data_IF_166501230283
#
_entry.id   IF_166501230283
#
_cell.length_a   1.000
_cell.length_b   1.000
_cell.length_c   1.000
_cell.angle_alpha   90.00
_cell.angle_beta   90.00
_cell.angle_gamma   90.00
#
_symmetry.space_group_name_H-M   'P 1'
#
loop_
_entity.id
_entity.type
_entity.pdbx_description
1 polymer ?
#
# COMPACT_ATOMS: atom_id res chain seq x y z
N UNK A 1 -7.34 -0.91 22.78
CA UNK A 1 -5.96 -0.72 23.53
C UNK A 1 -5.44 0.34 22.95
N UNK A 2 -3.94 0.68 22.64
CA UNK A 2 -3.78 2.05 22.48
C UNK A 2 -2.33 1.70 21.27
N UNK A 3 -3.10 1.86 20.24
CA UNK A 3 -2.58 1.84 18.96
C UNK A 3 -1.14 2.24 18.78
N UNK A 4 -0.23 1.57 18.18
CA UNK A 4 0.80 1.56 17.53
C UNK A 4 1.11 2.43 16.07
N UNK A 5 2.16 3.50 16.17
CA UNK A 5 2.52 3.81 14.72
C UNK A 5 3.77 3.74 14.61
N UNK A 6 4.48 3.59 13.73
CA UNK A 6 5.06 3.05 12.93
C UNK A 6 5.62 4.42 12.21
N UNK A 7 6.47 4.84 11.93
CA UNK A 7 7.25 5.90 11.01
C UNK A 7 8.61 5.40 9.44
N UNK A 8 8.18 5.56 8.35
CA UNK A 8 9.10 5.52 7.52
C UNK A 8 9.21 6.76 6.80
N UNK A 9 10.45 6.81 6.49
CA UNK A 9 11.27 8.10 5.10
C UNK A 9 11.32 7.38 4.51
N UNK A 10 10.71 7.87 2.84
CA UNK A 10 10.58 7.01 1.42
C UNK A 10 10.38 8.68 0.95
N UNK A 11 11.84 8.78 0.00
CA UNK A 11 11.72 9.65 -1.09
C UNK A 11 11.30 10.87 -0.77
N UNK A 12 12.22 11.68 0.06
CA UNK A 12 12.09 13.06 1.02
C UNK A 12 10.76 13.07 1.79
N UNK A 13 9.22 12.11 1.53
CA UNK A 13 8.31 11.91 2.65
C UNK A 13 8.63 11.00 4.07
N UNK A 14 7.79 11.70 5.07
CA UNK A 14 7.71 10.48 6.05
C UNK A 14 6.06 10.48 5.66
N UNK A 15 5.79 8.90 6.33
CA UNK A 15 4.79 8.04 6.23
C UNK A 15 4.75 7.65 7.55
N UNK A 16 4.14 8.12 8.04
CA UNK A 16 3.66 7.22 9.48
C UNK A 16 2.13 6.18 9.02
N UNK A 17 2.43 4.94 9.46
CA UNK A 17 1.60 3.48 9.88
C UNK A 17 0.81 3.30 11.12
N UNK A 18 -0.33 2.65 10.93
CA UNK A 18 -1.05 2.45 12.17
C UNK A 18 -0.88 0.53 11.94
N UNK A 19 -0.51 -0.21 12.23
CA UNK A 19 -0.33 -1.77 11.65
C UNK A 19 -1.26 -2.16 12.33
N UNK A 20 -2.17 -1.86 13.06
CA UNK A 20 -3.69 -2.43 13.51
C UNK A 20 -4.24 -2.36 12.19
N UNK A 21 -4.32 -1.08 11.89
CA UNK A 21 -5.44 -0.98 10.95
C UNK A 21 -4.59 -0.76 8.92
N UNK A 22 -4.12 -1.91 8.65
CA UNK A 22 -3.69 -1.85 7.23
C UNK A 22 -3.77 -1.37 6.42
N UNK A 23 -3.11 -0.63 5.67
CA UNK A 23 -3.63 0.67 5.05
C UNK A 23 -3.99 2.33 5.40
N UNK A 24 -4.05 2.53 6.84
CA UNK A 24 -4.06 3.41 7.56
C UNK A 24 -2.90 4.38 7.68
N UNK A 25 -2.29 5.32 7.01
CA UNK A 25 -1.32 5.87 7.51
C UNK A 25 -1.99 7.82 7.05
N UNK A 26 -0.63 8.18 7.41
CA UNK A 26 -0.39 9.90 7.38
C UNK A 26 1.46 10.03 6.83
N UNK A 27 0.78 11.00 5.61
CA UNK A 27 1.90 11.24 5.16
C UNK A 27 2.57 12.84 5.42
N UNK A 28 3.84 13.30 5.41
CA UNK A 28 3.96 14.58 5.43
C UNK A 28 5.93 14.79 5.18
N UNK A 29 6.25 15.93 4.94
CA UNK A 29 7.93 16.21 4.14
C UNK A 29 8.25 16.11 5.64
N UNK A 30 7.30 17.19 7.05
CA UNK A 30 8.41 16.94 8.26
C UNK A 30 7.80 15.43 8.76
N UNK A 31 8.43 14.87 10.00
CA UNK A 31 8.36 13.74 10.89
C UNK A 31 7.47 13.96 11.43
N UNK A 32 7.39 14.66 12.30
CA UNK A 32 6.53 15.05 13.40
C UNK A 32 4.93 15.39 12.54
N UNK A 33 4.82 16.07 11.81
CA UNK A 33 3.45 16.43 11.45
C UNK A 33 2.90 15.21 10.87
N UNK A 34 3.87 14.07 10.16
CA UNK A 34 3.05 12.87 9.08
C UNK A 34 2.41 11.92 11.04
N UNK A 35 3.04 11.85 11.89
CA UNK A 35 2.93 11.13 13.06
C UNK A 35 1.60 11.67 14.02
N UNK A 36 1.74 12.96 13.70
CA UNK A 36 0.70 13.93 14.73
C UNK A 36 -1.01 13.83 13.60
N UNK A 37 -1.00 13.49 12.28
CA UNK A 37 -1.81 13.47 11.86
C UNK A 37 -2.27 12.05 11.85
N UNK A 38 -1.93 11.09 12.09
CA UNK A 38 -2.61 9.86 12.57
C UNK A 38 -3.82 9.99 13.53
N UNK A 39 -4.46 10.51 14.37
CA UNK A 39 -5.71 10.14 14.97
C UNK A 39 -6.54 10.87 13.68
N UNK A 40 -6.43 11.89 12.96
CA UNK A 40 -7.55 12.21 11.76
C UNK A 40 -7.60 10.98 11.08
N UNK A 41 -5.93 10.56 10.24
CA UNK A 41 -6.05 9.34 9.64
C UNK A 41 -6.96 8.11 10.20
N UNK A 42 -6.88 7.53 11.39
CA UNK A 42 -7.51 7.04 12.15
C UNK A 42 -8.75 7.15 11.85
N UNK A 43 -9.42 8.33 11.87
CA UNK A 43 -10.78 8.40 12.40
C UNK A 43 -11.73 8.33 10.23
N UNK A 44 -10.88 9.02 9.70
CA UNK A 44 -11.38 8.86 8.30
C UNK A 44 -10.97 7.10 7.59
N UNK A 45 -10.21 6.35 8.28
CA UNK A 45 -10.01 5.33 8.03
C UNK A 45 -11.17 4.18 8.58
N UNK A 46 -11.86 4.51 9.92
CA UNK A 46 -12.99 4.09 10.53
C UNK A 46 -13.71 4.69 9.64
N UNK A 47 -14.03 5.61 9.18
CA UNK A 47 -15.27 6.18 8.86
C UNK A 47 -15.67 5.00 7.00
N UNK A 48 -14.19 5.22 6.42
CA UNK A 48 -13.98 4.59 5.45
C UNK A 48 -14.61 2.96 5.59
N UNK A 49 -13.84 2.49 6.72
CA UNK A 49 -14.15 1.09 6.62
C UNK A 49 -15.95 1.01 7.15
N UNK A 50 -16.44 1.53 7.95
CA UNK A 50 -17.62 1.63 7.76
C UNK A 50 -18.80 1.48 6.47
N UNK A 51 -18.04 2.79 6.08
CA UNK A 51 -19.02 2.59 4.43
C UNK A 51 -18.94 1.37 3.81
N UNK A 52 -17.65 0.50 3.78
CA UNK A 52 -17.70 -1.07 3.16
C UNK A 52 -17.87 -1.89 4.02
N UNK A 53 -18.82 -1.79 5.11
CA UNK A 53 -19.25 -2.65 5.83
C UNK A 53 -18.02 -3.44 6.95
N UNK A 54 -16.78 -2.95 6.33
CA UNK A 54 -15.90 -3.48 7.48
C UNK A 54 -15.85 -3.08 8.83
N UNK A 55 -15.90 -3.95 9.74
CA UNK A 55 -16.21 -3.99 11.51
C UNK A 55 -14.39 -3.89 12.06
N UNK A 56 -13.82 -2.72 12.62
CA UNK A 56 -12.69 -2.21 13.36
C UNK A 56 -13.10 -2.54 14.78
N UNK A 57 -12.68 -2.87 15.65
CA UNK A 57 -12.93 -3.40 16.93
C UNK A 57 -11.14 -2.99 17.92
N UNK A 58 -11.12 -3.21 19.12
CA UNK A 58 -10.07 -2.72 19.73
C UNK A 58 -8.87 -2.09 19.66
N UNK A 59 -9.57 -0.81 18.83
CA UNK A 59 -9.18 0.50 18.60
C UNK A 59 -8.93 1.39 19.69
N UNK A 60 -8.32 1.88 20.78
CA UNK A 60 -8.27 2.98 21.31
C UNK A 60 -7.12 3.80 21.86
N UNK A 61 -7.42 5.23 22.22
CA UNK A 61 -6.43 6.17 22.23
C UNK A 61 -5.83 5.55 23.93
N UNK A 62 -4.81 5.56 24.15
CA UNK A 62 -3.57 6.94 23.35
C UNK A 62 -2.59 6.24 22.30
N UNK A 63 -2.37 6.72 21.21
CA UNK A 63 -1.27 6.50 20.71
C UNK A 63 -0.23 6.18 20.71
N UNK A 64 0.79 5.53 20.80
CA UNK A 64 2.06 4.87 21.17
C UNK A 64 3.18 4.67 19.84
N UNK A 65 4.07 5.89 19.80
CA UNK A 65 4.94 5.52 18.54
C UNK A 65 5.83 4.45 18.78
N UNK A 66 6.27 3.69 18.20
CA UNK A 66 7.08 2.06 18.34
C UNK A 66 8.33 2.76 17.36
N UNK A 67 8.33 3.04 16.41
CA UNK A 67 9.38 2.75 15.63
C UNK A 67 9.52 3.63 14.56
N UNK A 68 10.71 4.28 14.17
CA UNK A 68 11.09 5.51 13.31
C UNK A 68 12.24 4.79 12.41
N UNK A 69 12.06 4.51 10.69
CA UNK A 69 12.90 3.83 10.42
C UNK A 69 13.31 4.91 9.01
N UNK A 70 14.44 5.61 8.49
CA UNK A 70 14.41 5.81 7.44
C UNK A 70 15.08 5.09 6.65
N UNK A 71 14.50 4.84 5.14
CA UNK A 71 15.03 4.40 3.89
C UNK A 71 16.71 4.84 3.56
N UNK A 72 17.12 3.80 3.40
CA UNK A 72 18.74 3.87 2.75
C UNK A 72 18.71 3.45 1.07
N UNK A 73 20.25 3.69 1.06
CA UNK A 73 20.58 3.91 -0.85
C UNK A 73 21.87 2.14 -0.40
N UNK A 74 21.18 0.88 -0.93
CA UNK A 74 21.80 -0.12 -1.11
C UNK A 74 22.53 0.05 -2.51
N UNK A 75 23.40 -0.39 -2.61
CA UNK A 75 24.38 -0.96 -4.08
C UNK A 75 23.54 -0.43 -5.12
N UNK A 76 24.05 -0.02 -6.29
CA UNK A 76 22.82 0.53 -7.43
C UNK A 76 21.93 1.52 -7.31
N UNK A 77 21.92 1.90 -6.60
CA UNK A 77 20.89 2.97 -6.30
C UNK A 77 19.49 2.39 -5.27
N UNK A 78 19.79 1.17 -4.89
CA UNK A 78 18.20 0.45 -4.92
C UNK A 78 17.91 0.83 -3.61
N UNK A 79 16.59 1.99 -2.97
CA UNK A 79 16.21 2.23 -1.40
C UNK A 79 15.55 1.10 -1.22
N UNK A 80 16.35 0.78 -0.09
CA UNK A 80 15.72 0.02 1.11
C UNK A 80 14.84 0.64 2.48
N UNK A 81 13.58 0.01 2.34
CA UNK A 81 12.64 0.60 2.96
C UNK A 81 12.12 0.17 3.98
N UNK A 82 11.31 0.40 5.02
CA UNK A 82 11.27 0.01 6.37
C UNK A 82 11.03 -1.71 6.23
N UNK A 83 11.43 -1.95 7.69
CA UNK A 83 10.95 -3.06 7.78
C UNK A 83 10.97 -3.13 9.50
N UNK A 84 9.36 -2.98 9.93
CA UNK A 84 8.90 -2.57 11.32
C UNK A 84 8.53 -4.01 12.13
N UNK A 85 9.12 -4.01 13.31
CA UNK A 85 8.83 -5.72 14.35
C UNK A 85 7.11 -5.81 13.79
N UNK A 86 6.21 -4.80 13.43
CA UNK A 86 5.06 -4.94 12.85
C UNK A 86 5.04 -6.21 11.45
N UNK A 87 6.00 -6.10 10.69
CA UNK A 87 6.16 -7.27 9.85
C UNK A 87 6.58 -8.50 10.03
N UNK A 88 7.39 -8.43 11.09
CA UNK A 88 7.69 -9.72 11.37
C UNK A 88 7.06 -11.14 11.57
N UNK A 89 5.41 -11.01 12.39
CA UNK A 89 4.76 -12.34 12.82
C UNK A 89 3.96 -12.70 11.35
N UNK A 90 4.41 -14.00 11.14
CA UNK A 90 3.35 -14.85 10.00
C UNK A 90 2.05 -14.22 10.40
N UNK A 91 1.56 -14.18 9.13
CA UNK A 91 -0.13 -14.09 8.99
C UNK A 91 -0.69 -15.33 9.17
N UNK A 92 -1.64 -15.06 10.74
CA UNK A 92 -2.88 -16.30 11.55
C UNK A 92 -3.54 -16.32 10.44
N UNK A 93 -4.21 -17.58 10.61
CA UNK A 93 -5.85 -17.51 9.26
C UNK A 93 -6.88 -16.92 9.50
N UNK A 94 -6.87 -16.68 10.53
CA UNK A 94 -8.20 -15.64 11.12
C UNK A 94 -7.71 -14.10 10.75
N UNK A 95 -6.89 -13.78 10.23
CA UNK A 95 -6.58 -12.78 9.45
C UNK A 95 -6.83 -12.48 7.84
N UNK A 96 -6.33 -13.86 6.96
CA UNK A 96 -6.78 -13.65 5.66
C UNK A 96 -8.17 -13.29 5.23
N UNK A 97 -8.64 -13.42 5.89
CA UNK A 97 -10.29 -13.27 5.52
C UNK A 97 -10.36 -11.64 5.49
N UNK A 98 -10.20 -10.87 6.60
CA UNK A 98 -9.65 -9.61 6.82
C UNK A 98 -8.64 -8.86 5.70
N UNK A 99 -7.59 -9.38 5.47
CA UNK A 99 -6.69 -9.02 4.46
C UNK A 99 -7.39 -8.94 3.23
N UNK A 100 -8.26 -10.09 2.74
CA UNK A 100 -9.20 -10.53 1.62
C UNK A 100 -9.92 -8.99 1.02
N UNK A 101 -10.95 -8.79 2.28
CA UNK A 101 -11.50 -8.16 2.21
C UNK A 101 -10.95 -6.84 1.88
N UNK A 102 -9.96 -6.23 2.56
CA UNK A 102 -9.30 -5.20 2.52
C UNK A 102 -8.47 -4.82 1.06
N UNK A 103 -7.78 -6.41 0.72
CA UNK A 103 -7.36 -5.94 -0.71
C UNK A 103 -8.46 -5.75 -2.11
N UNK A 104 -9.94 -6.33 -1.62
CA UNK A 104 -10.84 -5.97 -2.79
C UNK A 104 -11.63 -4.90 -2.39
N UNK A 105 -11.86 -4.40 -1.45
CA UNK A 105 -12.03 -3.14 -1.12
C UNK A 105 -10.78 -1.89 -2.14
N UNK A 106 -9.86 -2.03 -1.29
CA UNK A 106 -8.59 -0.66 -2.05
C UNK A 106 -8.82 -0.93 -3.11
N UNK A 107 -8.57 -2.07 -4.23
CA UNK A 107 -8.51 -2.29 -5.53
C UNK A 107 -10.14 -1.83 -6.18
N UNK A 108 -11.44 -2.11 -5.31
CA UNK A 108 -12.75 -1.70 -5.67
C UNK A 108 -12.72 -0.22 -5.87
N UNK A 109 -12.07 0.47 -4.65
CA UNK A 109 -12.04 2.09 -4.94
C UNK A 109 -10.51 2.81 -5.28
N UNK A 110 -9.58 2.38 -6.15
CA UNK A 110 -8.61 3.27 -7.04
C UNK A 110 -9.12 2.52 -8.37
N UNK A 111 -10.37 1.66 -8.93
CA UNK A 111 -10.76 1.53 -9.83
C UNK A 111 -12.22 2.90 -10.45
N UNK A 112 -13.17 2.87 -8.71
CA UNK A 112 -13.70 3.94 -8.80
C UNK A 112 -12.97 5.36 -8.91
N UNK A 113 -11.90 5.42 -8.84
CA UNK A 113 -10.89 6.74 -7.94
C UNK A 113 -11.01 6.98 -10.00
N UNK A 114 -10.42 6.28 -11.10
CA UNK A 114 -10.33 6.10 -12.51
C UNK A 114 -11.26 6.69 -12.75
N UNK A 115 -12.77 5.79 -12.85
CA UNK A 115 -14.38 5.94 -13.04
C UNK A 115 -14.08 6.22 -14.62
N UNK A 116 -15.17 6.21 -15.37
CA UNK A 116 -15.18 6.45 -16.84
C UNK A 116 -15.03 7.61 -17.10
N UNK A 117 -13.32 7.80 -17.40
CA UNK A 117 -12.30 8.98 -17.79
C UNK A 117 -12.34 8.39 -19.95
N UNK A 118 -12.27 9.82 -20.53
CA UNK A 118 -11.43 9.53 -21.80
C UNK A 118 -9.82 8.93 -22.04
N UNK A 119 -9.94 8.21 -23.12
CA UNK A 119 -8.45 7.85 -23.30
C UNK A 119 -7.33 8.88 -23.06
N UNK A 120 -7.67 9.78 -23.68
CA UNK A 120 -6.79 10.97 -23.87
C UNK A 120 -6.67 11.53 -22.41
N UNK A 121 -7.61 11.98 -21.84
CA UNK A 121 -7.11 12.35 -20.57
C UNK A 121 -6.62 11.89 -19.42
N UNK A 122 -7.28 10.43 -19.70
CA UNK A 122 -6.52 8.89 -18.64
C UNK A 122 -4.73 9.14 -19.21
N UNK A 123 -4.52 9.24 -20.52
CA UNK A 123 -3.22 9.14 -20.99
C UNK A 123 -2.27 10.75 -20.42
N UNK A 124 -3.12 11.76 -20.49
CA UNK A 124 -2.07 13.08 -20.24
C UNK A 124 -1.59 13.34 -18.92
N UNK A 125 -0.21 13.71 -18.73
CA UNK A 125 0.37 13.98 -18.03
C UNK A 125 0.25 15.78 -17.61
N UNK A 126 -0.17 15.73 -16.52
CA UNK A 126 -0.62 17.11 -15.81
C UNK A 126 0.48 17.76 -15.45
N UNK A 127 0.71 19.38 -16.05
CA UNK A 127 1.62 20.11 -14.95
C UNK A 127 2.45 19.96 -14.06
N UNK A 128 3.45 19.56 -13.62
CA UNK A 128 4.13 19.07 -11.96
C UNK A 128 3.64 17.80 -11.70
N UNK A 129 2.88 17.05 -12.62
CA UNK A 129 2.67 15.59 -11.85
C UNK A 129 4.34 14.82 -12.76
N UNK A 130 4.42 14.03 -12.29
CA UNK A 130 5.26 12.43 -12.87
C UNK A 130 4.60 11.78 -13.85
N UNK A 131 3.39 10.84 -13.47
CA UNK A 131 2.20 10.46 -14.12
C UNK A 131 0.88 10.67 -14.47
N UNK A 132 0.79 9.88 -15.67
CA UNK A 132 -0.53 10.40 -15.86
C UNK A 132 -1.33 9.58 -15.45
N UNK A 133 -3.11 9.45 -15.21
CA UNK A 133 -3.98 8.47 -14.28
C UNK A 133 -3.62 6.90 -15.08
N UNK A 134 -3.10 6.59 -15.97
CA UNK A 134 -2.74 5.43 -16.77
C UNK A 134 -1.54 5.21 -15.85
N UNK A 135 -0.27 6.07 -16.10
CA UNK A 135 0.86 5.69 -15.87
C UNK A 135 1.11 5.45 -13.92
N UNK A 136 -0.26 5.91 -13.25
CA UNK A 136 -0.22 5.84 -11.70
C UNK A 136 -0.39 4.31 -11.44
N UNK A 137 -1.61 3.69 -12.84
CA UNK A 137 -2.39 2.22 -12.34
C UNK A 137 -1.34 1.62 -12.96
N UNK A 138 -0.13 1.73 -14.21
CA UNK A 138 0.76 0.93 -14.30
C UNK A 138 1.53 1.12 -12.98
N UNK A 139 1.99 1.65 -12.83
CA UNK A 139 3.06 2.13 -10.98
C UNK A 139 2.63 1.65 -9.81
N UNK A 140 1.57 1.70 -9.62
CA UNK A 140 0.41 0.15 -8.59
C UNK A 140 0.87 -1.01 -9.14
N UNK A 141 0.25 -1.68 -10.20
CA UNK A 141 0.64 -2.97 -10.94
C UNK A 141 2.02 -3.43 -10.76
N UNK A 142 2.88 -3.00 -10.96
CA UNK A 142 4.25 -3.00 -11.58
C UNK A 142 5.34 -3.34 -10.00
N UNK A 143 4.59 -2.44 -8.76
CA UNK A 143 4.80 -2.12 -7.41
C UNK A 143 4.06 -3.53 -6.91
N UNK A 144 2.91 -3.73 -7.06
CA UNK A 144 2.40 -5.01 -6.27
C UNK A 144 2.94 -6.42 -7.14
N UNK A 145 3.28 -6.19 -8.04
CA UNK A 145 3.95 -7.24 -8.58
C UNK A 145 5.22 -7.78 -7.95
N UNK A 146 5.59 -6.84 -7.85
CA UNK A 146 7.59 -6.49 -7.31
C UNK A 146 7.43 -6.71 -6.21
N UNK A 147 6.33 -6.71 -5.04
CA UNK A 147 6.30 -7.24 -4.02
C UNK A 147 5.86 -8.68 -3.64
N UNK A 148 5.32 -8.97 -4.83
CA UNK A 148 4.87 -10.71 -4.47
C UNK A 148 6.32 -11.40 -4.74
N UNK A 149 7.14 -10.59 -6.18
CA UNK A 149 8.45 -11.10 -6.63
C UNK A 149 9.57 -11.06 -5.55
N UNK A 150 9.59 -10.32 -4.61
CA UNK A 150 10.48 -10.23 -3.29
C UNK A 150 10.41 -11.75 -2.82
N UNK A 151 8.76 -12.12 -2.40
CA UNK A 151 8.63 -13.68 -1.76
C UNK A 151 8.72 -15.05 -3.07
N UNK A 152 9.26 -14.20 -4.04
CA UNK A 152 8.84 -15.58 -5.01
C UNK A 152 7.74 -16.06 -5.22
N UNK A 153 6.71 -15.14 -5.17
CA UNK A 153 5.08 -15.36 -5.32
C UNK A 153 4.72 -14.77 -6.32
N UNK A 154 5.56 -13.95 -7.45
CA UNK A 154 4.97 -13.38 -8.60
C UNK A 154 5.05 -14.19 -9.88
N UNK A 155 4.02 -14.03 -10.72
CA UNK A 155 3.82 -14.80 -12.28
C UNK A 155 5.09 -14.43 -12.92
N UNK A 156 5.26 -15.28 -13.97
CA UNK A 156 6.49 -14.78 -14.87
C UNK A 156 6.39 -13.21 -15.20
N UNK A 157 7.33 -12.98 -15.98
CA UNK A 157 7.42 -11.35 -16.49
C UNK A 157 7.42 -11.24 -17.39
N UNK A 158 6.96 -12.14 -18.15
CA UNK A 158 6.66 -12.58 -19.59
C UNK A 158 5.20 -12.71 -19.70
N UNK A 159 4.56 -13.13 -18.60
CA UNK A 159 2.98 -12.94 -18.31
C UNK A 159 2.45 -11.38 -17.89
N UNK A 160 3.36 -10.40 -17.93
CA UNK A 160 2.77 -8.84 -17.77
C UNK A 160 2.31 -8.29 -18.83
N UNK A 161 0.68 -8.14 -18.90
CA UNK A 161 -0.22 -7.05 -19.84
C UNK A 161 0.99 -6.16 -20.26
N UNK A 162 0.67 -5.30 -21.40
CA UNK A 162 1.12 -4.23 -21.76
C UNK A 162 0.27 -2.78 -20.96
N UNK A 163 -1.52 -3.66 -21.31
CA UNK A 163 -2.33 -2.83 -20.70
C UNK A 163 -2.37 -2.45 -19.60
N UNK A 164 -2.30 -1.30 -18.97
CA UNK A 164 -2.33 -1.21 -17.44
C UNK A 164 -3.66 -1.87 -16.64
N UNK A 165 -4.81 -1.66 -16.94
CA UNK A 165 -5.60 -2.12 -16.49
C UNK A 165 -6.21 -3.48 -16.78
N UNK A 166 -5.59 -3.89 -17.46
CA UNK A 166 -5.55 -5.74 -17.30
C UNK A 166 -4.46 -6.00 -16.15
N UNK A 167 -3.09 -5.52 -16.37
CA UNK A 167 -2.41 -5.94 -15.64
C UNK A 167 -2.67 -5.54 -13.98
N UNK A 168 -3.23 -4.50 -13.69
CA UNK A 168 -3.96 -4.10 -12.59
C UNK A 168 -4.62 -5.23 -12.37
N UNK A 169 -5.64 -5.68 -12.79
CA UNK A 169 -6.50 -6.56 -13.09
C UNK A 169 -5.50 -8.19 -12.46
N UNK A 170 -4.58 -8.66 -13.15
CA UNK A 170 -4.34 -9.93 -13.42
C UNK A 170 -3.56 -9.83 -12.26
N UNK A 171 -2.88 -9.16 -11.66
CA UNK A 171 -1.86 -8.73 -10.63
C UNK A 171 -2.86 -8.83 -8.88
N UNK A 172 -3.58 -8.06 -9.15
CA UNK A 172 -4.73 -8.28 -7.76
C UNK A 172 -5.36 -9.24 -7.91
N UNK A 173 -5.67 -10.49 -8.85
CA UNK A 173 -6.50 -11.42 -9.03
C UNK A 173 -5.34 -12.44 -8.49
N UNK A 174 -4.17 -12.52 -9.07
CA UNK A 174 -3.03 -13.48 -8.41
C UNK A 174 -2.91 -12.97 -7.09
N UNK A 175 -2.82 -11.67 -6.30
CA UNK A 175 -2.50 -11.39 -4.95
C UNK A 175 -3.62 -12.48 -4.16
N UNK A 176 -5.17 -11.84 -4.76
CA UNK A 176 -5.88 -13.09 -3.91
C UNK A 176 -6.10 -14.32 -4.05
N UNK A 177 -5.31 -14.93 -5.04
CA UNK A 177 -5.18 -16.44 -5.01
C UNK A 177 -3.79 -16.82 -4.39
N UNK A 178 -2.96 -16.13 -4.23
CA UNK A 178 -1.86 -16.07 -3.30
C UNK A 178 -1.95 -16.05 -1.72
N UNK A 179 -2.52 -15.29 -1.66
CA UNK A 179 -2.71 -14.96 -0.18
C UNK A 179 -2.80 -16.22 0.76
N UNK A 180 -3.43 -17.61 0.44
CA UNK A 180 -2.88 -18.94 0.97
C UNK A 180 -1.49 -19.19 1.03
N UNK A 181 -0.30 -19.14 0.34
CA UNK A 181 0.56 -19.13 0.17
C UNK A 181 1.42 -17.97 1.08
N UNK A 182 0.86 -16.75 0.71
CA UNK A 182 1.55 -15.85 1.72
C UNK A 182 1.49 -16.37 3.41
N UNK A 183 0.40 -16.72 3.95
CA UNK A 183 -0.32 -17.50 5.03
C UNK A 183 1.29 -18.26 5.48
N UNK A 184 1.42 -19.66 4.26
CA UNK A 184 2.46 -20.62 4.68
C UNK A 184 3.83 -19.77 4.71
N UNK A 185 4.31 -18.36 4.49
CA UNK A 185 5.40 -17.93 4.74
C UNK A 185 5.46 -16.98 6.03
N UNK A 186 6.29 -18.53 6.88
CA UNK A 186 6.51 -18.30 8.21
C UNK A 186 7.78 -16.49 8.69
N UNK A 187 8.48 -16.95 8.05
CA UNK A 187 9.56 -15.75 8.13
C UNK A 187 9.70 -14.77 7.39
N UNK A 188 10.99 -14.00 7.34
CA UNK A 188 11.43 -13.05 6.28
C UNK A 188 12.55 -13.49 5.40
N UNK A 189 12.67 -12.98 4.29
CA UNK A 189 13.62 -12.98 3.39
C UNK A 189 14.53 -11.46 3.15
N UNK A 190 15.83 -11.80 3.29
CA UNK A 190 16.36 -9.65 2.70
C UNK A 190 17.06 -10.62 1.59
N UNK A 191 16.76 -9.54 0.41
CA UNK A 191 16.83 -9.42 -0.94
C UNK A 191 17.57 -7.84 -1.53
N UNK A 192 18.99 -7.77 -1.61
CA UNK A 192 19.21 -6.74 -1.93
C UNK A 192 19.60 -5.30 -0.72
N UNK A 193 19.22 -5.96 0.64
CA UNK A 193 19.71 -5.12 1.72
C UNK A 193 18.38 -4.81 2.02
N UNK A 194 17.35 -5.42 1.59
CA UNK A 194 16.00 -5.06 2.27
C UNK A 194 15.50 -6.77 2.89
N UNK A 195 14.47 -6.48 3.71
CA UNK A 195 13.82 -7.40 4.44
C UNK A 195 12.57 -7.32 4.10
N UNK A 196 11.88 -8.53 4.16
CA UNK A 196 10.45 -8.67 3.63
C UNK A 196 9.92 -9.71 3.56
N UNK A 197 8.82 -9.62 4.39
CA UNK A 197 7.65 -11.05 5.09
C UNK A 197 6.27 -10.42 4.55
N UNK A 198 5.50 -11.68 4.56
CA UNK A 198 3.95 -11.37 4.38
C UNK A 198 3.50 -10.65 4.68
N UNK A 199 3.68 -10.11 5.46
CA UNK A 199 2.92 -8.79 6.47
C UNK A 199 3.66 -7.73 5.84
N UNK A 200 4.96 -7.51 5.44
CA UNK A 200 5.11 -6.33 4.70
C UNK A 200 4.79 -6.13 3.21
N UNK A 201 4.61 -7.43 2.40
CA UNK A 201 4.07 -7.54 1.40
C UNK A 201 2.38 -6.46 1.69
N UNK A 202 1.59 -7.16 2.28
CA UNK A 202 0.23 -6.72 2.35
C UNK A 202 0.29 -5.24 3.23
N UNK A 203 0.93 -4.89 3.73
CA UNK A 203 1.15 -3.41 4.11
C UNK A 203 1.48 -2.64 3.17
N UNK A 204 2.40 -2.97 2.04
CA UNK A 204 3.02 -2.04 1.09
C UNK A 204 1.79 -1.97 0.25
N UNK A 205 1.54 -2.99 -0.14
CA UNK A 205 0.20 -2.83 -1.17
C UNK A 205 -1.05 -2.39 -0.72
N UNK A 206 -1.63 -2.36 0.71
CA UNK A 206 -2.71 -1.60 1.31
C UNK A 206 -2.72 -0.49 1.68
N UNK A 207 -1.32 0.19 1.53
CA UNK A 207 -1.03 1.50 1.68
C UNK A 207 -0.93 2.33 0.07
N UNK A 208 0.10 1.82 -0.68
CA UNK A 208 0.45 1.95 -1.86
C UNK A 208 -0.94 2.33 -2.98
N UNK A 209 -1.46 1.13 -2.82
CA UNK A 209 -3.06 1.48 -3.44
C UNK A 209 -3.89 2.64 -2.69
N UNK A 210 -3.81 2.88 -1.72
CA UNK A 210 -4.84 3.75 -1.00
C UNK A 210 -4.00 5.44 -1.40
N UNK A 211 -3.12 5.60 -1.22
CA UNK A 211 -2.35 6.48 -1.97
C UNK A 211 -2.29 7.12 -3.19
N UNK A 212 -2.49 6.04 -4.10
CA UNK A 212 -2.45 6.78 -5.19
C UNK A 212 -3.60 6.51 -5.71
N UNK A 213 -5.04 5.70 -4.96
CA UNK A 213 -6.18 5.88 -5.07
C UNK A 213 -6.32 7.61 -4.91
N UNK A 214 -6.24 8.52 -4.07
CA UNK A 214 -6.01 9.24 -3.35
C UNK A 214 -5.11 10.68 -4.44
N UNK A 215 -4.46 10.32 -5.21
CA UNK A 215 -3.51 10.85 -6.27
C UNK A 215 -4.52 11.07 -7.21
N UNK A 216 -4.99 9.56 -7.83
CA UNK A 216 -5.74 9.91 -8.63
C UNK A 216 -6.78 10.56 -8.55
N UNK A 217 -7.41 10.95 -8.10
CA UNK A 217 -8.86 11.65 -7.49
C UNK A 217 -8.21 12.90 -7.48
N UNK A 218 -7.20 13.63 -7.12
CA UNK A 218 -6.34 14.71 -7.18
C UNK A 218 -6.19 15.03 -8.46
N UNK A 219 -5.73 14.08 -9.31
CA UNK A 219 -5.20 14.56 -10.96
C UNK A 219 -6.87 14.66 -11.84
N UNK A 220 -7.81 13.53 -11.26
CA UNK A 220 -8.98 14.11 -11.88
C UNK A 220 -9.83 15.23 -11.74
N UNK A 221 -9.35 15.69 -9.82
CA UNK A 221 -10.34 17.21 -9.84
C UNK A 221 -9.51 18.45 -11.01
N UNK A 222 -8.08 18.30 -11.30
CA UNK A 222 -7.40 18.87 -12.17
C UNK A 222 -7.62 18.59 -13.95
N UNK A 223 -8.66 17.77 -14.31
CA UNK A 223 -8.86 17.37 -15.47
C UNK A 223 -10.25 17.98 -15.92
N UNK A 224 -10.95 18.71 -14.99
CA UNK A 224 -12.10 19.04 -15.31
C UNK A 224 -11.89 20.91 -15.52
#
# INVERSE_FOLDING_TARGET
>A
MAYIVCAEENQNLWIAHVPDLPGCFASNENRETAIQAIPTAVDNYLDWCKKHGIHVTGLSSPMIVSEVIRAWEFEDGHMVNAFFAADRPPLIGAEIREFKLLLETTYEDLLASVGDIEPEDANKILPGEQWSIEGVLEHVAKSEWWYLDRLGLAFPREGIPEDAKLFLREVHAHMLVTLPELQKRGGAVTLAGETWSARKVLRRSLWHRRDHTAHIAKLRARLR
#
